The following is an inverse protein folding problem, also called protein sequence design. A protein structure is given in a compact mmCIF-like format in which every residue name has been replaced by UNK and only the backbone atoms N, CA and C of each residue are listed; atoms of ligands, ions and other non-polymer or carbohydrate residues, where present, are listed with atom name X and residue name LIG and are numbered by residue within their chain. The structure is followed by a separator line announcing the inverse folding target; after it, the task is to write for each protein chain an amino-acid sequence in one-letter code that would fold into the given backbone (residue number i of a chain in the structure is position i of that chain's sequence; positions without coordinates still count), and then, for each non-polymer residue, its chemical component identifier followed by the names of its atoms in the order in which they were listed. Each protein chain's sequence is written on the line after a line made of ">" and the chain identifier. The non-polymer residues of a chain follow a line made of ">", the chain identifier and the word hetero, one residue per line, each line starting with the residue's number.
data_IF_288424375299
#
_entry.id   IF_288424375299
#
_cell.length_a   1.000
_cell.length_b   1.000
_cell.length_c   1.000
_cell.angle_alpha   90.00
_cell.angle_beta   90.00
_cell.angle_gamma   90.00
#
_symmetry.space_group_name_H-M   'P 1'
#
loop_
_entity.id
_entity.type
_entity.pdbx_description
1 polymer ?
#
# COMPACT_ATOMS: atom_id res chain seq x y z
N UNK A 1 -4.35 62.17 -30.06
CA UNK A 1 -2.89 62.86 -29.40
C UNK A 1 -2.29 61.79 -28.81
N UNK A 2 -1.39 60.70 -29.49
CA UNK A 2 0.61 61.37 -29.46
C UNK A 2 0.73 60.42 -28.53
N UNK A 3 1.21 59.38 -29.20
CA UNK A 3 3.13 59.32 -29.59
C UNK A 3 3.82 58.35 -28.19
N UNK A 4 4.21 57.49 -28.39
CA UNK A 4 5.80 57.20 -29.14
C UNK A 4 6.64 57.43 -27.88
N UNK A 5 7.71 55.88 -28.06
CA UNK A 5 9.20 55.68 -27.47
C UNK A 5 8.73 54.48 -26.70
N UNK A 6 9.57 53.14 -27.17
CA UNK A 6 10.43 53.10 -27.78
C UNK A 6 11.93 53.30 -27.02
N UNK A 7 12.64 52.21 -26.34
CA UNK A 7 13.28 52.63 -25.12
C UNK A 7 14.40 50.74 -24.90
N UNK A 8 14.72 50.04 -25.58
CA UNK A 8 15.59 49.37 -25.34
C UNK A 8 16.57 49.30 -25.22
N UNK A 9 17.31 49.21 -23.41
CA UNK A 9 18.92 49.61 -23.61
C UNK A 9 19.75 48.51 -22.36
N UNK A 10 20.00 47.34 -23.12
CA UNK A 10 21.48 46.56 -22.61
C UNK A 10 22.10 47.02 -21.59
N UNK A 11 22.51 46.46 -20.38
CA UNK A 11 24.00 45.60 -20.10
C UNK A 11 24.05 44.59 -19.56
N UNK A 12 24.95 43.64 -20.64
CA UNK A 12 25.04 42.67 -19.59
C UNK A 12 25.96 42.79 -18.45
N UNK A 13 26.46 42.09 -17.30
CA UNK A 13 27.64 41.70 -16.51
C UNK A 13 27.88 40.19 -17.20
N UNK A 14 29.12 39.82 -17.86
CA UNK A 14 29.42 38.39 -17.90
C UNK A 14 30.03 38.00 -16.12
N UNK A 15 29.38 37.04 -15.71
CA UNK A 15 30.13 35.37 -14.97
C UNK A 15 31.43 35.80 -13.79
N UNK A 16 30.86 35.38 -12.91
CA UNK A 16 31.90 33.87 -12.32
C UNK A 16 30.52 32.84 -11.51
N UNK A 17 30.97 31.99 -11.16
CA UNK A 17 29.66 30.94 -10.12
C UNK A 17 30.07 31.06 -8.64
N UNK A 18 28.95 31.11 -8.00
CA UNK A 18 29.07 31.48 -6.35
C UNK A 18 28.54 30.03 -6.52
N UNK A 19 29.02 28.95 -6.16
CA UNK A 19 28.46 27.39 -5.37
C UNK A 19 28.27 27.54 -3.82
N UNK A 20 27.14 27.63 -3.95
CA UNK A 20 26.24 27.76 -2.54
C UNK A 20 24.82 27.08 -2.90
N UNK A 21 24.83 25.68 -3.01
CA UNK A 21 23.65 24.66 -3.45
C UNK A 21 22.43 25.14 -2.80
N UNK A 22 21.33 25.84 -3.52
CA UNK A 22 19.93 25.87 -2.93
C UNK A 22 19.30 24.94 -2.17
N UNK A 23 19.36 24.01 -1.29
CA UNK A 23 18.52 23.08 -0.11
C UNK A 23 17.17 23.35 -1.13
N UNK A 24 17.25 21.69 -1.91
CA UNK A 24 16.23 21.12 -2.61
C UNK A 24 14.68 21.22 -1.92
N UNK A 25 13.68 21.55 -2.02
CA UNK A 25 12.44 21.10 -1.27
C UNK A 25 12.45 19.57 -1.17
N UNK A 26 12.70 19.14 0.03
CA UNK A 26 12.57 17.27 0.01
C UNK A 26 11.11 17.28 -0.50
N UNK A 27 11.61 16.24 -1.65
CA UNK A 27 10.81 15.33 -2.95
C UNK A 27 11.04 14.05 -1.93
N UNK A 28 9.29 14.44 -0.91
CA UNK A 28 8.99 12.91 -0.54
C UNK A 28 9.16 12.16 -2.09
N UNK A 29 10.10 11.39 -2.21
CA UNK A 29 9.63 10.13 -2.97
C UNK A 29 8.99 9.34 -2.35
N UNK A 30 7.73 9.01 -3.06
CA UNK A 30 6.42 8.24 -2.35
C UNK A 30 7.54 6.58 -2.62
N UNK A 31 7.97 6.45 -1.88
CA UNK A 31 8.64 4.65 -1.88
C UNK A 31 7.16 4.60 -0.63
N UNK A 32 6.55 3.44 -1.57
CA UNK A 32 5.89 2.31 -1.09
C UNK A 32 7.04 2.00 -0.29
N UNK A 33 6.48 1.53 0.79
CA UNK A 33 7.67 0.84 2.34
C UNK A 33 8.04 -0.41 1.20
N UNK A 34 9.13 -0.70 0.75
CA UNK A 34 9.43 -1.99 0.48
C UNK A 34 9.32 -2.91 1.44
N UNK A 35 8.43 -3.32 1.78
CA UNK A 35 8.25 -4.71 2.74
C UNK A 35 9.00 -5.71 2.55
N UNK A 36 10.76 -6.31 2.89
CA UNK A 36 11.20 -7.43 2.22
C UNK A 36 10.21 -8.17 2.17
N UNK A 37 9.92 -8.82 1.65
CA UNK A 37 8.24 -9.78 1.47
C UNK A 37 9.28 -10.80 1.09
N UNK A 38 8.97 -12.15 1.47
CA UNK A 38 10.06 -13.13 1.32
C UNK A 38 9.90 -13.43 -0.29
N UNK A 39 11.20 -13.89 -1.22
CA UNK A 39 10.36 -14.18 -2.37
C UNK A 39 9.76 -15.56 -2.64
N UNK A 40 9.17 -15.32 -3.20
CA UNK A 40 7.77 -16.49 -3.70
C UNK A 40 8.25 -17.15 -4.26
N UNK A 41 8.27 -18.69 -3.19
CA UNK A 41 8.59 -19.69 -4.51
C UNK A 41 7.91 -20.30 -4.99
N UNK A 42 6.84 -20.43 -5.55
CA UNK A 42 5.47 -20.97 -6.53
C UNK A 42 4.70 -19.66 -6.83
N UNK A 43 4.08 -19.88 -7.73
CA UNK A 43 2.53 -19.25 -8.22
C UNK A 43 1.65 -19.98 -7.45
N UNK A 44 0.25 -19.37 -7.03
CA UNK A 44 -0.53 -19.71 -6.63
C UNK A 44 -1.67 -20.34 -7.63
N UNK A 45 -2.30 -21.21 -7.87
CA UNK A 45 -3.00 -22.13 -8.74
C UNK A 45 -4.12 -20.58 -9.05
N UNK A 46 -4.39 -20.46 -10.51
CA UNK A 46 -5.44 -19.20 -11.15
C UNK A 46 -6.60 -19.26 -10.69
N UNK A 47 -7.34 -20.35 -9.63
CA UNK A 47 -8.35 -20.32 -9.88
C UNK A 47 -8.53 -19.81 -8.35
N UNK A 48 -7.67 -20.05 -7.57
CA UNK A 48 -7.64 -20.08 -6.00
C UNK A 48 -6.95 -18.55 -5.88
N UNK A 49 -6.40 -18.03 -6.85
CA UNK A 49 -5.50 -16.86 -6.87
C UNK A 49 -6.95 -15.51 -7.39
N UNK A 50 -7.83 -15.69 -7.86
CA UNK A 50 -9.00 -15.29 -8.48
C UNK A 50 -10.19 -15.19 -7.21
N UNK A 51 -10.30 -16.58 -6.51
CA UNK A 51 -11.03 -16.38 -5.53
C UNK A 51 -10.56 -15.49 -4.57
N UNK A 52 -9.58 -15.76 -3.92
CA UNK A 52 -9.02 -14.84 -2.37
C UNK A 52 -8.81 -13.45 -3.21
N UNK A 53 -8.89 -12.55 -4.22
CA UNK A 53 -8.47 -11.73 -4.73
C UNK A 53 -10.25 -11.23 -4.59
N UNK A 54 -11.38 -11.87 -5.20
CA UNK A 54 -12.27 -11.24 -4.62
C UNK A 54 -13.05 -11.17 -3.30
N UNK A 55 -12.29 -11.98 -2.14
CA UNK A 55 -12.57 -12.26 -1.14
C UNK A 55 -11.55 -10.78 -0.66
N UNK A 56 -10.91 -10.07 -1.28
CA UNK A 56 -10.06 -9.15 -0.42
C UNK A 56 -11.25 -8.01 -0.63
N UNK A 57 -10.93 -7.70 -1.86
CA UNK A 57 -12.12 -6.59 -2.76
C UNK A 57 -13.70 -6.72 -1.45
N UNK A 58 -14.08 -7.83 -0.96
CA UNK A 58 -15.41 -8.23 -0.08
C UNK A 58 -14.99 -7.60 0.93
N UNK A 59 -13.58 -7.77 1.86
CA UNK A 59 -13.40 -7.24 3.04
C UNK A 59 -13.28 -5.42 2.93
N UNK A 60 -12.47 -4.76 1.88
CA UNK A 60 -12.33 -3.49 1.76
C UNK A 60 -13.74 -3.02 1.64
N UNK A 61 -15.16 -3.81 0.83
CA UNK A 61 -16.39 -3.14 0.56
C UNK A 61 -16.73 -3.11 1.63
N UNK A 62 -17.16 -4.34 2.36
CA UNK A 62 -17.83 -4.36 3.43
C UNK A 62 -17.12 -3.66 4.87
N UNK A 63 -15.54 -3.28 4.99
CA UNK A 63 -15.18 -2.67 6.08
C UNK A 63 -14.33 -1.53 5.30
N UNK A 64 -15.17 -1.05 4.86
CA UNK A 64 -14.41 0.67 4.64
C UNK A 64 -14.06 1.13 6.04
N UNK A 65 -12.45 2.71 5.51
CA UNK A 65 -11.75 2.57 6.68
C UNK A 65 -13.23 3.53 7.78
N UNK A 66 -14.25 4.29 7.33
CA UNK A 66 -14.55 4.85 8.79
C UNK A 66 -15.95 4.48 8.80
N UNK A 67 -15.99 2.78 8.84
CA UNK A 67 -16.76 2.02 8.84
C UNK A 67 -16.69 1.35 10.64
N UNK A 68 -18.50 2.11 11.27
CA UNK A 68 -18.71 1.38 12.43
C UNK A 68 -18.06 -0.50 12.76
N UNK A 69 -18.79 -1.18 13.59
CA UNK A 69 -18.43 -2.70 13.71
C UNK A 69 -19.17 -3.07 12.47
N UNK A 70 -18.78 -4.18 11.69
CA UNK A 70 -18.72 -4.82 11.13
C UNK A 70 -18.12 -6.89 11.05
N UNK A 71 -17.67 -7.11 11.92
CA UNK A 71 -16.87 -8.19 12.54
C UNK A 71 -17.59 -9.23 12.30
N UNK A 72 -19.16 -9.60 12.40
CA UNK A 72 -19.99 -10.59 11.39
C UNK A 72 -19.82 -10.79 10.40
N UNK A 73 -19.99 -9.63 9.80
CA UNK A 73 -20.25 -9.27 8.22
C UNK A 73 -18.80 -10.01 7.29
N UNK A 74 -17.80 -9.39 8.20
CA UNK A 74 -16.26 -9.09 7.11
C UNK A 74 -15.81 -10.68 7.35
N UNK A 75 -16.50 -11.50 8.55
CA UNK A 75 -15.48 -12.73 9.39
C UNK A 75 -15.24 -13.42 8.33
N UNK A 76 -16.39 -14.21 7.35
CA UNK A 76 -16.48 -15.41 6.22
C UNK A 76 -15.44 -15.10 5.03
N UNK A 77 -15.31 -13.53 4.98
CA UNK A 77 -14.07 -13.28 3.85
C UNK A 77 -12.74 -13.08 4.32
N UNK A 78 -12.47 -12.98 5.96
CA UNK A 78 -10.97 -13.15 5.96
C UNK A 78 -11.35 -14.56 6.71
N UNK A 79 -11.78 -15.38 6.72
CA UNK A 79 -11.54 -16.61 7.13
C UNK A 79 -10.98 -17.58 5.55
N UNK A 80 -11.51 -16.97 4.65
CA UNK A 80 -11.19 -17.58 3.23
C UNK A 80 -9.79 -17.15 2.97
N UNK A 81 -9.39 -16.08 2.74
CA UNK A 81 -8.15 -15.25 3.46
C UNK A 81 -7.33 -16.01 3.55
N UNK A 82 -7.24 -16.39 5.30
CA UNK A 82 -6.52 -16.90 6.26
C UNK A 82 -6.30 -18.77 5.85
N UNK A 83 -7.71 -19.32 5.22
CA UNK A 83 -7.67 -20.74 4.77
C UNK A 83 -6.38 -20.30 3.55
N UNK A 84 -6.50 -19.69 2.68
CA UNK A 84 -5.34 -19.42 1.57
C UNK A 84 -4.40 -19.57 1.58
N UNK A 85 -4.05 -18.21 2.85
CA UNK A 85 -2.57 -18.02 3.33
C UNK A 85 -1.90 -19.26 4.15
N UNK A 86 -2.92 -20.51 4.86
CA UNK A 86 -2.16 -21.72 5.31
C UNK A 86 -2.10 -22.24 4.16
N UNK A 87 -2.60 -22.83 2.96
CA UNK A 87 -2.51 -23.30 2.00
C UNK A 87 -1.65 -22.85 1.04
N UNK A 88 -1.26 -21.65 0.92
CA UNK A 88 -0.29 -21.58 0.17
C UNK A 88 1.02 -20.73 0.77
N UNK A 89 1.30 -20.32 1.46
CA UNK A 89 1.89 -19.77 2.66
C UNK A 89 3.50 -18.85 2.29
N UNK A 90 4.03 -19.17 0.75
CA UNK A 90 4.85 -18.17 0.58
C UNK A 90 4.80 -18.31 -1.03
N UNK A 91 3.87 -17.94 -2.32
CA UNK A 91 3.44 -17.85 -3.14
C UNK A 91 2.95 -16.31 -3.72
N UNK A 92 3.24 -16.24 -4.71
CA UNK A 92 3.11 -15.06 -6.20
C UNK A 92 1.68 -15.70 -6.75
N UNK A 93 0.60 -14.22 -7.23
CA UNK A 93 -0.42 -14.68 -7.97
C UNK A 93 -0.47 -12.90 -8.40
N UNK A 94 -1.04 -13.02 -9.21
CA UNK A 94 -1.73 -11.48 -9.91
C UNK A 94 -2.88 -10.96 -8.69
N UNK A 95 -3.01 -9.44 -8.43
CA UNK A 95 -4.57 -8.95 -8.09
C UNK A 95 -4.44 -7.66 -9.16
N UNK A 96 -5.14 -7.76 -9.78
CA UNK A 96 -5.51 -6.71 -10.51
C UNK A 96 -4.50 -6.38 -11.90
N UNK A 97 -3.40 -5.76 -12.12
CA UNK A 97 -2.60 -5.30 -12.81
C UNK A 97 -1.22 -5.37 -12.00
N UNK A 98 -0.78 -5.80 -10.85
CA UNK A 98 0.66 -6.13 -9.89
C UNK A 98 0.37 -7.53 -9.59
N UNK A 99 1.43 -7.46 -8.99
CA UNK A 99 1.68 -8.76 -8.14
C UNK A 99 1.81 -9.06 -6.90
N UNK A 100 0.79 -9.75 -6.45
CA UNK A 100 0.27 -10.24 -4.65
C UNK A 100 1.08 -11.22 -4.67
N UNK A 101 1.35 -10.76 -3.59
CA UNK A 101 2.17 -12.16 -2.59
C UNK A 101 1.44 -12.84 -1.12
N UNK A 102 1.53 -14.14 -0.73
CA UNK A 102 0.65 -14.22 0.51
C UNK A 102 0.94 -13.06 1.58
N UNK A 103 1.90 -12.72 1.87
CA UNK A 103 2.41 -11.34 2.92
C UNK A 103 1.53 -10.36 2.78
N UNK A 104 1.87 -9.79 1.18
CA UNK A 104 1.11 -8.28 0.90
C UNK A 104 -0.22 -8.71 1.19
N UNK A 105 -0.98 -9.66 0.62
CA UNK A 105 -2.49 -10.01 1.11
C UNK A 105 -2.60 -9.91 2.39
N UNK A 106 -2.07 -10.63 3.70
CA UNK A 106 -2.18 -10.23 4.64
C UNK A 106 -2.41 -9.30 5.33
N UNK A 107 -1.14 -8.07 5.10
CA UNK A 107 -1.09 -7.15 5.24
C UNK A 107 -1.82 -6.58 4.93
N UNK A 108 -2.16 -6.56 3.74
CA UNK A 108 -3.51 -5.23 3.10
C UNK A 108 -5.19 -6.10 3.93
N UNK A 109 -5.36 -6.86 4.37
CA UNK A 109 -6.35 -7.58 4.99
C UNK A 109 -6.40 -7.19 6.24
N UNK A 110 -5.45 -7.04 7.19
CA UNK A 110 -4.72 -6.51 8.70
C UNK A 110 -5.52 -5.38 8.51
N UNK A 111 -4.53 -4.61 7.24
CA UNK A 111 -4.78 -2.53 7.55
C UNK A 111 -6.16 -2.29 7.04
N UNK A 112 -7.18 -3.03 6.31
CA UNK A 112 -8.61 -2.83 6.45
C UNK A 112 -9.57 -3.28 7.33
N UNK A 113 -9.33 -3.90 8.15
CA UNK A 113 -10.07 -4.36 9.20
C UNK A 113 -9.78 -3.61 10.88
N UNK A 114 -8.47 -2.66 10.62
CA UNK A 114 -8.12 -2.19 11.91
C UNK A 114 -9.14 -1.60 12.42
N UNK A 115 -10.46 -0.73 11.70
CA UNK A 115 -11.09 0.00 12.36
C UNK A 115 -12.59 -0.93 12.36
N UNK A 116 -12.94 -1.49 11.52
CA UNK A 116 -14.19 -2.31 11.52
C UNK A 116 -14.66 -3.32 12.08
N UNK A 117 -13.07 -4.14 12.61
CA UNK A 117 -13.29 -5.61 13.22
C UNK A 117 -12.01 -5.99 13.54
N UNK A 118 -11.63 -5.50 14.80
CA UNK A 118 -9.75 -5.23 15.02
C UNK A 118 -9.68 -6.67 15.69
N UNK A 119 -10.65 -7.34 16.44
CA UNK A 119 -10.61 -8.49 16.61
C UNK A 119 -9.80 -9.70 15.58
N UNK A 120 -10.36 -9.36 14.12
CA UNK A 120 -9.93 -9.86 13.12
C UNK A 120 -8.75 -9.30 12.70
N UNK A 121 -8.68 -8.04 12.70
CA UNK A 121 -7.14 -7.70 12.12
C UNK A 121 -6.15 -8.48 13.01
N UNK A 122 -6.55 -8.74 14.51
CA UNK A 122 -5.29 -9.33 15.18
C UNK A 122 -5.13 -11.22 14.95
N UNK A 123 -6.44 -11.58 14.67
CA UNK A 123 -6.26 -12.79 13.74
C UNK A 123 -5.39 -12.85 12.78
N UNK A 124 -4.97 -12.20 11.62
CA UNK A 124 -4.22 -12.00 10.55
C UNK A 124 -3.10 -11.62 11.18
N UNK A 125 -2.62 -10.65 12.03
CA UNK A 125 -1.46 -10.32 12.41
C UNK A 125 -1.09 -11.65 12.64
N UNK A 126 -1.61 -12.79 13.90
CA UNK A 126 -0.65 -13.82 13.85
C UNK A 126 -0.64 -14.84 12.96
N UNK A 127 -1.27 -14.54 12.09
CA UNK A 127 -1.22 -15.69 10.63
C UNK A 127 0.21 -15.21 10.14
N UNK A 128 0.36 -13.31 10.01
CA UNK A 128 2.18 -12.71 9.15
C UNK A 128 3.01 -13.62 9.64
N UNK A 129 4.02 -13.67 8.78
CA UNK A 129 5.78 -14.23 9.69
C UNK A 129 6.12 -13.32 10.95
N UNK A 130 6.34 -13.79 11.58
CA UNK A 130 6.90 -13.17 12.69
C UNK A 130 7.75 -11.56 12.38
N UNK A 131 8.52 -11.43 11.32
CA UNK A 131 8.89 -10.18 11.29
C UNK A 131 7.75 -8.74 10.90
N UNK A 132 6.88 -9.03 10.45
CA UNK A 132 5.84 -8.72 9.97
C UNK A 132 4.43 -8.32 10.53
N UNK A 133 4.33 -8.93 11.88
CA UNK A 133 4.11 -9.19 13.31
C UNK A 133 3.96 -7.84 13.66
N UNK A 134 2.48 -7.03 14.31
CA UNK A 134 2.90 -5.76 15.11
C UNK A 134 2.07 -6.04 16.15
N UNK A 135 2.79 -5.68 17.24
CA UNK A 135 2.49 -5.61 18.89
C UNK A 135 1.00 -4.54 18.97
N UNK A 136 -0.05 -5.17 18.96
CA UNK A 136 -1.22 -4.28 19.52
C UNK A 136 -1.87 -3.56 18.92
N UNK A 137 -2.82 -2.88 19.22
CA UNK A 137 -3.23 -1.89 18.50
C UNK A 137 -2.86 -0.30 17.70
N UNK A 138 -2.32 -0.45 16.52
CA UNK A 138 -1.73 0.74 16.03
C UNK A 138 -2.93 1.81 16.24
N UNK A 139 -2.37 2.71 17.07
CA UNK A 139 -2.81 4.11 17.17
C UNK A 139 -3.02 5.12 15.97
#
# INVERSE_FOLDING_TARGET
>A
MSLLMVGLLVLAVVMLPDSTDPKAPAVIAGGSPTLLVPHPKMQAPKIDAQRVHRELHAVGRVCPPDGGDRTARVRPHVEAILEFARRYPNVSFPIDDETGTTVSLLILTRYSLRTCAPELADRVNHALPSRYQTSGPSD
#
